data_IF_386260362597
#
_entry.id   IF_386260362597
#
_cell.length_a   1.000
_cell.length_b   1.000
_cell.length_c   1.000
_cell.angle_alpha   90.00
_cell.angle_beta   90.00
_cell.angle_gamma   90.00
#
_symmetry.space_group_name_H-M   'P 1'
#
loop_
_entity.id
_entity.type
_entity.pdbx_description
1 polymer ?
#
# COMPACT_ATOMS: atom_id res chain seq x y z
N UNK A 1 -8.58 -4.76 8.91
CA UNK A 1 -7.54 -4.49 7.47
C UNK A 1 -6.37 -4.25 7.93
N UNK A 2 -5.89 -3.39 8.95
CA UNK A 2 -4.64 -2.87 9.13
C UNK A 2 -3.60 -4.53 9.74
N UNK A 3 -4.08 -5.22 10.99
CA UNK A 3 -4.30 -6.33 11.34
C UNK A 3 -3.60 -7.53 9.97
N UNK A 4 -4.37 -7.16 9.26
CA UNK A 4 -4.36 -8.34 8.02
C UNK A 4 -2.97 -8.09 6.98
N UNK A 5 -3.04 -6.70 7.00
CA UNK A 5 -1.78 -6.07 6.35
C UNK A 5 -0.37 -6.15 7.14
N UNK A 6 -0.39 -6.45 8.50
CA UNK A 6 0.45 -6.67 9.38
C UNK A 6 1.14 -7.81 8.79
N UNK A 7 0.06 -8.87 9.26
CA UNK A 7 0.24 -10.51 9.27
C UNK A 7 0.46 -10.79 7.53
N UNK A 8 0.06 -10.20 6.70
CA UNK A 8 1.06 -10.19 5.36
C UNK A 8 2.08 -9.72 5.13
N UNK A 9 2.60 -8.33 5.86
CA UNK A 9 4.14 -8.23 5.25
C UNK A 9 4.82 -8.66 6.32
N UNK A 10 4.57 -9.24 7.10
CA UNK A 10 5.25 -10.10 8.25
C UNK A 10 5.60 -11.15 7.26
N UNK A 11 4.88 -12.06 7.10
CA UNK A 11 4.82 -13.19 6.44
C UNK A 11 5.94 -13.18 4.57
N UNK A 12 5.72 -12.17 3.60
CA UNK A 12 6.02 -11.43 2.91
C UNK A 12 7.77 -11.13 3.27
N UNK A 13 7.73 -10.65 4.00
CA UNK A 13 9.17 -10.45 4.94
C UNK A 13 10.06 -11.86 5.19
N UNK A 14 9.42 -12.74 5.48
CA UNK A 14 10.11 -13.83 6.56
C UNK A 14 10.35 -14.96 5.11
N UNK A 15 9.63 -14.26 3.91
CA UNK A 15 10.02 -15.50 2.63
C UNK A 15 10.14 -15.10 1.66
N UNK A 16 10.75 -13.71 1.93
CA UNK A 16 11.38 -12.53 0.73
C UNK A 16 12.21 -13.62 -0.23
N UNK A 17 13.17 -14.43 0.25
CA UNK A 17 14.23 -14.89 -0.07
C UNK A 17 13.81 -15.97 -0.95
N UNK A 18 12.99 -16.43 -0.62
CA UNK A 18 12.49 -17.60 -1.49
C UNK A 18 11.32 -17.55 -2.54
N UNK A 19 10.95 -16.27 -2.84
CA UNK A 19 9.57 -15.81 -3.56
C UNK A 19 10.29 -15.01 -5.37
N UNK A 20 10.05 -14.66 -6.04
CA UNK A 20 10.60 -13.48 -6.51
C UNK A 20 8.82 -12.26 -6.30
N UNK A 21 9.61 -11.04 -7.28
CA UNK A 21 8.63 -10.27 -6.97
C UNK A 21 7.31 -10.73 -7.84
N UNK A 22 7.75 -11.46 -8.99
CA UNK A 22 6.42 -11.74 -10.29
C UNK A 22 5.71 -13.04 -9.79
N UNK A 23 6.66 -14.10 -8.97
CA UNK A 23 5.67 -15.20 -7.96
C UNK A 23 5.14 -14.56 -7.20
N UNK A 24 5.17 -13.84 -6.38
CA UNK A 24 4.16 -12.62 -5.69
C UNK A 24 3.17 -12.82 -6.26
N UNK A 25 3.43 -11.66 -6.86
CA UNK A 25 2.46 -11.18 -8.12
C UNK A 25 1.03 -11.91 -8.69
N UNK A 26 1.88 -12.80 -9.33
CA UNK A 26 0.98 -14.72 -10.04
C UNK A 26 0.10 -15.02 -8.97
N UNK A 27 0.99 -15.48 -7.50
CA UNK A 27 0.01 -16.01 -6.89
C UNK A 27 -1.02 -15.84 -6.12
N UNK A 28 -0.63 -14.16 -5.64
CA UNK A 28 -1.69 -13.52 -5.33
C UNK A 28 -2.20 -12.77 -5.84
N UNK A 29 -2.46 -12.53 -7.42
CA UNK A 29 -3.73 -12.38 -8.19
C UNK A 29 -4.41 -13.34 -8.60
N UNK A 30 -3.58 -14.86 -8.90
CA UNK A 30 -4.39 -16.25 -8.51
C UNK A 30 -5.55 -16.33 -7.71
N UNK A 31 -4.93 -16.91 -6.76
CA UNK A 31 -5.88 -16.46 -5.24
C UNK A 31 -6.95 -15.73 -5.73
N UNK A 32 -6.50 -14.26 -5.69
CA UNK A 32 -7.67 -13.39 -5.70
C UNK A 32 -8.88 -13.46 -6.91
N UNK A 33 -8.66 -13.54 -8.10
CA UNK A 33 -9.52 -14.14 -9.08
C UNK A 33 -9.83 -15.72 -8.82
N UNK A 34 -9.52 -16.35 -8.27
CA UNK A 34 -10.07 -17.78 -8.43
C UNK A 34 -11.39 -17.11 -7.44
N UNK A 35 -11.51 -16.24 -6.52
CA UNK A 35 -12.53 -16.00 -5.53
C UNK A 35 -13.33 -15.03 -6.35
N UNK A 36 -13.25 -13.98 -6.63
CA UNK A 36 -13.90 -13.35 -7.40
C UNK A 36 -14.24 -13.33 -8.58
N UNK A 37 -13.91 -14.09 -9.49
CA UNK A 37 -14.42 -14.74 -11.15
C UNK A 37 -15.78 -15.63 -10.92
N UNK A 38 -16.05 -16.49 -9.32
CA UNK A 38 -17.08 -17.19 -8.94
C UNK A 38 -18.06 -16.06 -8.97
N UNK A 39 -17.65 -15.21 -7.85
CA UNK A 39 -18.69 -14.37 -7.13
C UNK A 39 -19.05 -13.20 -8.08
N UNK A 40 -18.58 -12.69 -9.32
CA UNK A 40 -19.19 -11.63 -10.04
C UNK A 40 -19.91 -12.48 -11.19
N UNK A 41 -19.81 -13.73 -11.66
CA UNK A 41 -20.62 -14.58 -12.46
C UNK A 41 -22.35 -14.99 -11.87
N UNK A 42 -21.96 -15.36 -10.39
CA UNK A 42 -23.60 -14.90 -9.39
C UNK A 42 -24.34 -14.08 -9.36
N UNK A 43 -23.59 -12.63 -9.92
CA UNK A 43 -24.31 -11.11 -9.73
C UNK A 43 -23.00 -10.35 -11.02
N UNK A 44 -23.47 -10.89 -12.21
CA UNK A 44 -22.86 -10.17 -13.38
C UNK A 44 -23.43 -8.71 -12.95
N UNK A 45 -22.70 -7.56 -12.75
CA UNK A 45 -23.13 -5.70 -12.95
C UNK A 45 -23.10 -5.53 -14.25
N UNK A 46 -23.58 -4.86 -15.02
CA UNK A 46 -23.41 -4.11 -16.00
C UNK A 46 -23.10 -3.03 -16.24
N UNK A 47 -21.82 -3.02 -16.54
CA UNK A 47 -20.80 -2.22 -16.59
C UNK A 47 -20.75 -1.29 -17.95
N UNK A 48 -20.64 -0.43 -18.01
CA UNK A 48 -20.56 0.66 -18.99
C UNK A 48 -18.47 0.47 -19.96
N UNK A 49 -18.30 0.47 -20.87
CA UNK A 49 -16.77 0.38 -21.38
C UNK A 49 -16.48 2.20 -20.73
N UNK A 50 -16.76 2.93 -20.17
CA UNK A 50 -16.53 3.91 -19.69
C UNK A 50 -15.99 3.27 -18.42
N UNK A 51 -16.42 2.86 -17.20
CA UNK A 51 -16.48 2.44 -16.03
C UNK A 51 -15.54 1.37 -16.40
N UNK A 52 -15.64 0.53 -17.40
CA UNK A 52 -14.57 -0.62 -17.32
C UNK A 52 -12.70 -0.29 -17.35
N UNK A 53 -12.89 0.97 -18.78
CA UNK A 53 -11.45 1.84 -18.80
C UNK A 53 -11.36 2.35 -17.79
N UNK A 54 -11.96 3.36 -16.57
CA UNK A 54 -11.55 3.50 -15.06
C UNK A 54 -10.87 2.74 -14.62
N UNK A 55 -12.08 1.27 -13.95
CA UNK A 55 -11.37 0.40 -13.42
C UNK A 55 -10.44 -0.08 -13.84
N UNK A 56 -9.98 -0.14 -15.36
CA UNK A 56 -8.65 -1.05 -15.49
C UNK A 56 -7.73 -0.09 -15.39
N UNK A 57 -7.55 1.31 -15.63
CA UNK A 57 -6.87 2.09 -15.34
C UNK A 57 -6.12 1.94 -13.44
N UNK A 58 -7.23 2.12 -12.78
CA UNK A 58 -7.20 2.41 -11.35
C UNK A 58 -6.38 0.71 -11.18
N UNK A 59 -6.75 0.02 -11.41
CA UNK A 59 -6.24 -1.68 -11.32
C UNK A 59 -4.64 -1.60 -11.50
N UNK A 60 -4.29 -0.98 -12.99
CA UNK A 60 -2.88 -0.75 -13.62
C UNK A 60 -2.08 -0.17 -12.21
N UNK A 61 -2.82 1.01 -11.83
CA UNK A 61 -1.81 2.06 -11.29
C UNK A 61 -1.84 1.15 -9.47
N UNK A 62 -2.55 0.18 -9.38
CA UNK A 62 -2.80 0.20 -7.60
C UNK A 62 -1.35 -0.76 -7.83
N UNK A 63 -1.61 -2.10 -9.03
CA UNK A 63 -0.38 -3.38 -9.43
C UNK A 63 0.79 -2.50 -9.46
N UNK A 64 1.27 -1.52 -10.35
CA UNK A 64 2.52 -0.54 -10.34
C UNK A 64 2.94 -0.25 -8.64
N UNK A 65 2.13 0.15 -8.05
CA UNK A 65 2.49 0.80 -6.45
C UNK A 65 2.54 -0.69 -6.17
N UNK A 66 2.09 -1.50 -6.13
CA UNK A 66 2.57 -2.75 -5.06
C UNK A 66 3.64 -3.12 -5.48
N UNK A 67 4.20 -3.63 -6.92
CA UNK A 67 5.56 -3.98 -7.32
C UNK A 67 5.95 -2.85 -6.81
N UNK A 68 6.19 -1.11 -6.91
CA UNK A 68 7.82 -0.88 -6.35
C UNK A 68 7.83 -0.73 -4.96
N UNK A 69 6.25 -0.87 -4.13
CA UNK A 69 6.64 -1.03 -2.84
C UNK A 69 6.98 -2.52 -2.03
N UNK A 70 6.75 -3.44 -2.77
CA UNK A 70 7.43 -4.71 -2.67
C UNK A 70 8.91 -4.94 -2.92
N UNK A 71 9.48 -4.37 -4.18
CA UNK A 71 10.52 -3.73 -4.53
C UNK A 71 11.32 -3.13 -3.60
N UNK A 72 10.88 -2.05 -3.34
CA UNK A 72 11.60 -1.24 -2.27
C UNK A 72 12.10 -1.96 -0.50
N UNK A 73 10.49 -2.41 -0.38
CA UNK A 73 11.12 -3.65 0.95
C UNK A 73 11.94 -4.54 0.47
N UNK A 74 11.82 -4.90 -0.41
CA UNK A 74 13.28 -5.99 -0.82
C UNK A 74 14.65 -5.15 -0.58
N UNK A 75 14.70 -4.10 -1.22
CA UNK A 75 15.79 -3.48 -1.41
C UNK A 75 16.38 -2.92 0.39
N UNK A 76 15.36 -2.28 0.89
CA UNK A 76 15.57 -2.11 2.18
C UNK A 76 15.61 -3.00 3.44
N UNK A 77 15.80 -4.63 2.93
CA UNK A 77 16.59 -5.32 4.04
C UNK A 77 16.08 -4.94 5.40
N UNK A 78 17.16 -4.44 6.24
CA UNK A 78 17.26 -4.20 7.40
C UNK A 78 16.37 -3.08 7.95
N UNK A 79 16.37 -2.29 7.20
CA UNK A 79 15.80 -1.10 6.87
C UNK A 79 14.09 -0.70 6.91
N UNK A 80 13.44 -1.99 6.97
CA UNK A 80 12.20 -1.57 6.85
C UNK A 80 11.08 -0.64 7.12
N UNK A 81 11.72 -0.09 8.93
CA UNK A 81 10.92 0.52 9.35
C UNK A 81 11.13 2.21 8.60
N UNK A 82 11.90 2.32 7.88
CA UNK A 82 12.31 3.55 7.07
C UNK A 82 11.25 3.35 5.54
N UNK A 83 10.97 2.06 5.23
CA UNK A 83 10.16 1.99 3.87
C UNK A 83 8.35 2.18 4.64
N UNK A 84 8.28 1.72 5.98
CA UNK A 84 7.08 1.75 6.52
C UNK A 84 6.36 3.35 6.65
N UNK A 85 7.42 3.79 7.17
CA UNK A 85 7.48 5.31 7.47
C UNK A 85 6.78 6.25 6.11
N UNK A 86 6.77 6.37 4.91
CA UNK A 86 6.73 6.30 3.82
C UNK A 86 5.50 5.70 3.46
N UNK A 87 4.91 4.81 3.86
CA UNK A 87 3.72 3.95 3.28
C UNK A 87 2.43 5.08 4.34
N UNK A 88 3.01 5.80 5.40
CA UNK A 88 2.39 6.73 6.11
C UNK A 88 1.44 8.28 5.19
N UNK A 89 2.60 8.25 4.09
CA UNK A 89 2.62 9.65 3.18
C UNK A 89 1.17 9.49 2.51
N UNK A 90 0.77 8.20 2.09
CA UNK A 90 -0.12 7.58 1.46
C UNK A 90 -1.52 8.12 2.10
N UNK A 91 -1.37 8.51 3.83
CA UNK A 91 -2.94 8.84 4.47
C UNK A 91 -2.39 10.79 4.19
N UNK A 92 -2.04 10.95 3.85
CA UNK A 92 -1.73 12.37 3.51
C UNK A 92 -2.18 12.89 2.37
N UNK A 93 -1.70 12.29 1.35
CA UNK A 93 -2.08 12.36 -0.16
C UNK A 93 -3.42 11.82 -0.13
N UNK A 94 -4.04 10.64 0.33
CA UNK A 94 -5.32 10.15 0.07
C UNK A 94 -6.50 11.77 0.54
N UNK A 95 -6.05 12.48 1.80
CA UNK A 95 -6.79 13.21 2.55
C UNK A 95 -6.60 14.40 1.97
N UNK A 96 -5.74 14.47 0.99
CA UNK A 96 -5.69 15.84 -0.08
C UNK A 96 -6.39 16.31 -1.14
N UNK A 97 -6.15 14.34 -1.93
CA UNK A 97 -6.85 14.27 -2.82
C UNK A 97 -8.79 13.95 -2.10
N UNK A 98 -8.96 13.82 -1.39
CA UNK A 98 -10.70 13.90 -0.98
C UNK A 98 -10.51 15.66 -1.01
N UNK A 99 -9.81 16.22 -0.09
CA UNK A 99 -10.22 17.53 0.17
C UNK A 99 -10.23 18.69 -1.56
N UNK A 100 -9.18 18.20 -2.31
CA UNK A 100 -9.18 19.05 -3.67
C UNK A 100 -10.31 18.42 -4.36
N UNK A 101 -10.33 17.45 -4.79
CA UNK A 101 -10.90 16.39 -5.95
C UNK A 101 -12.24 16.16 -4.97
N UNK A 102 -12.60 15.43 -4.37
CA UNK A 102 -13.91 15.25 -3.49
C UNK A 102 -14.89 16.63 -2.77
N UNK A 103 -13.90 17.52 -2.61
CA UNK A 103 -14.93 18.63 -1.51
C UNK A 103 -15.11 17.90 -0.50
N UNK A 104 -14.55 16.88 0.16
CA UNK A 104 -14.58 16.21 1.22
C UNK A 104 -14.25 17.02 2.65
N UNK A 105 -14.73 17.52 3.55
CA UNK A 105 -13.99 18.19 4.42
C UNK A 105 -13.73 16.85 5.70
N UNK A 106 -12.31 16.65 6.12
CA UNK A 106 -12.25 16.01 7.44
C UNK A 106 -12.74 16.55 8.36
N UNK A 107 -12.93 15.62 9.39
CA UNK A 107 -13.50 15.83 10.96
C UNK A 107 -12.43 16.41 11.88
N UNK A 108 -12.31 16.77 12.87
CA UNK A 108 -11.55 17.20 13.92
C UNK A 108 -10.60 16.46 14.15
N UNK A 109 -11.05 14.95 14.54
CA UNK A 109 -10.47 13.73 14.66
C UNK A 109 -9.44 13.07 13.74
N UNK A 110 -9.59 13.37 12.50
CA UNK A 110 -9.01 13.09 11.60
C UNK A 110 -7.81 14.02 11.06
N UNK A 111 -7.91 15.24 11.40
CA UNK A 111 -6.92 16.01 11.41
C UNK A 111 -5.81 16.15 12.75
N UNK A 112 -6.57 15.54 13.66
CA UNK A 112 -5.77 15.14 14.84
C UNK A 112 -4.46 14.04 14.11
N UNK A 113 -5.26 13.31 13.54
CA UNK A 113 -4.93 12.21 13.36
C UNK A 113 -3.70 12.15 12.67
N UNK A 114 -3.79 13.04 11.56
CA UNK A 114 -2.74 13.51 10.06
C UNK A 114 -1.90 14.01 10.99
N UNK A 115 -1.70 15.05 12.06
CA UNK A 115 -1.00 15.68 13.11
C UNK A 115 -0.03 14.79 13.35
N UNK A 116 -0.28 13.93 14.01
CA UNK A 116 0.22 12.91 15.19
C UNK A 116 1.17 11.80 14.10
N UNK A 117 0.70 11.36 12.97
CA UNK A 117 1.35 10.73 11.80
C UNK A 117 2.75 11.23 11.04
N UNK A 118 2.35 12.60 11.23
CA UNK A 118 3.46 13.52 10.66
C UNK A 118 4.85 13.46 11.68
N UNK A 119 3.91 13.96 12.89
CA UNK A 119 5.19 14.06 13.93
C UNK A 119 5.83 12.61 14.45
N UNK A 120 5.24 11.45 14.31
CA UNK A 120 5.54 10.54 14.15
C UNK A 120 6.74 10.44 13.47
N UNK A 121 6.38 10.36 11.88
CA UNK A 121 7.67 10.05 10.91
C UNK A 121 8.61 11.04 11.29
N UNK A 122 8.79 12.35 11.29
CA UNK A 122 9.71 13.31 12.10
C UNK A 122 10.64 13.00 13.24
N UNK A 123 10.09 12.43 14.13
CA UNK A 123 10.55 12.09 14.98
C UNK A 123 11.42 10.74 15.01
N UNK A 124 11.11 9.77 13.87
CA UNK A 124 11.80 8.85 13.88
C UNK A 124 12.81 9.02 12.51
N UNK A 125 12.56 10.29 11.94
CA UNK A 125 14.06 10.17 10.95
C UNK A 125 15.14 10.27 11.40
N UNK A 126 15.69 10.85 12.32
CA UNK A 126 16.84 10.70 13.08
C UNK A 126 17.30 10.00 13.87
N UNK A 127 16.56 8.71 14.24
CA UNK A 127 16.86 7.31 14.39
C UNK A 127 17.18 6.77 13.23
N UNK A 128 16.78 6.78 12.11
CA UNK A 128 16.65 6.08 11.29
C UNK A 128 18.05 6.15 10.05
N UNK A 129 18.75 7.53 10.31
CA UNK A 129 19.61 8.56 9.55
C UNK A 129 20.79 7.85 10.33
N UNK A 130 20.64 7.81 11.54
CA UNK A 130 21.59 6.97 12.59
C UNK A 130 21.98 5.65 11.93
N UNK A 131 21.08 4.63 12.00
CA UNK A 131 21.16 3.19 11.85
C UNK A 131 21.91 3.32 10.06
N UNK A 132 21.57 3.72 9.33
CA UNK A 132 22.08 3.83 8.29
C UNK A 132 23.57 4.66 8.36
N UNK A 133 24.08 5.19 8.82
CA UNK A 133 25.35 5.56 8.96
C UNK A 133 26.34 4.45 9.57
N UNK A 134 25.40 3.80 10.60
CA UNK A 134 26.40 2.81 11.25
C UNK A 134 26.26 1.44 10.55
N UNK A 135 25.54 1.14 9.28
CA UNK A 135 25.22 0.34 8.04
C UNK A 135 26.82 0.24 7.18
N UNK A 136 27.10 1.48 6.85
CA UNK A 136 28.21 1.89 6.22
C UNK A 136 29.68 1.61 6.86
#
# INVERSE_FOLDING_TARGET
>A
GVLLITITTFIVNKYNHVTTNIGYFLYGGFFVHLVSIPLFLLNPLKVTFFEFFLISTAALFINSAMFFATTAFKIAQKHYASVFSLVYLQVLWSSLVGIFIFNEYMNLYAYIGAIFIVLSGIVSLPSQIKQLKEAN
#
